data_IF_826794123947
#
_entry.id   IF_826794123947
#
_cell.length_a   1.000
_cell.length_b   1.000
_cell.length_c   1.000
_cell.angle_alpha   90.00
_cell.angle_beta   90.00
_cell.angle_gamma   90.00
#
_symmetry.space_group_name_H-M   'P 1'
#
loop_
_entity.id
_entity.type
_entity.pdbx_description
1 polymer ?
#
# COMPACT_ATOMS: atom_id res chain seq x y z
N UNK A 1 2.02 9.38 -3.56
CA UNK A 1 2.94 10.44 -3.55
C UNK A 1 4.52 8.81 -3.44
N UNK A 2 4.94 9.00 -4.44
CA UNK A 2 6.26 7.94 -4.52
C UNK A 2 7.65 8.80 -4.25
N UNK A 3 8.14 9.07 -3.04
CA UNK A 3 9.16 9.80 -2.58
C UNK A 3 10.24 8.29 -2.50
N UNK A 4 11.31 8.82 -3.33
CA UNK A 4 12.75 7.94 -3.33
C UNK A 4 13.13 7.63 -2.07
N UNK A 5 12.40 6.38 -1.65
CA UNK A 5 12.68 5.60 -0.18
C UNK A 5 12.49 4.51 -0.39
N UNK A 6 13.55 3.76 0.20
CA UNK A 6 13.44 2.24 0.66
C UNK A 6 11.77 1.23 0.95
N UNK A 7 11.29 2.45 1.51
CA UNK A 7 10.00 2.23 2.62
C UNK A 7 8.59 2.80 1.71
N UNK A 8 7.19 2.15 2.15
CA UNK A 8 6.47 2.58 1.58
C UNK A 8 4.84 2.78 2.67
N UNK A 9 4.02 3.10 2.51
CA UNK A 9 2.87 3.60 3.72
C UNK A 9 1.70 3.79 2.93
N UNK A 10 0.46 3.32 2.65
CA UNK A 10 -0.59 3.60 2.02
C UNK A 10 -1.43 4.21 3.08
N UNK A 11 -2.45 4.75 2.38
CA UNK A 11 -3.08 5.95 2.81
C UNK A 11 -4.55 5.29 2.67
N UNK A 12 -5.62 4.86 3.72
CA UNK A 12 -6.86 4.45 2.85
C UNK A 12 -7.75 5.22 3.57
N UNK A 13 -8.66 5.70 3.18
CA UNK A 13 -10.02 6.33 3.12
C UNK A 13 -11.12 5.49 3.93
N UNK A 14 -11.46 6.23 5.28
CA UNK A 14 -12.35 4.90 5.91
C UNK A 14 -13.60 6.14 5.81
N UNK A 15 -14.75 5.68 5.26
CA UNK A 15 -16.02 5.78 5.13
C UNK A 15 -16.87 5.57 6.34
N UNK A 16 -16.77 6.78 7.26
CA UNK A 16 -17.97 7.49 8.18
C UNK A 16 -18.39 8.52 8.53
N UNK A 17 -19.20 8.93 9.60
CA UNK A 17 -19.89 10.16 9.53
C UNK A 17 -18.88 11.22 9.55
N UNK A 18 -17.42 11.30 9.70
CA UNK A 18 -16.50 11.71 9.81
C UNK A 18 -15.48 11.17 8.62
N UNK A 19 -14.59 11.75 7.35
CA UNK A 19 -14.29 10.97 7.47
C UNK A 19 -12.41 10.71 8.01
N UNK A 20 -12.17 9.71 8.00
CA UNK A 20 -11.01 9.74 8.77
C UNK A 20 -9.72 8.61 7.32
N UNK A 21 -8.33 8.42 7.59
CA UNK A 21 -7.51 8.19 7.27
C UNK A 21 -7.06 6.94 8.07
N UNK A 22 -6.52 5.89 7.35
CA UNK A 22 -5.73 5.25 8.11
C UNK A 22 -4.48 4.90 7.29
N UNK A 23 -3.32 4.42 7.91
CA UNK A 23 -2.28 4.33 7.34
C UNK A 23 -2.10 2.00 7.19
N UNK A 24 -1.21 2.21 6.58
CA UNK A 24 -0.97 0.47 6.30
C UNK A 24 0.77 0.76 7.44
N UNK A 25 0.52 -0.76 7.10
CA UNK A 25 2.06 -0.92 7.80
C UNK A 25 2.98 -0.39 7.03
N UNK A 26 4.63 -0.17 7.35
CA UNK A 26 5.33 -0.04 6.47
C UNK A 26 6.45 -1.31 6.25
N UNK A 27 5.80 -1.11 4.47
CA UNK A 27 6.74 -1.69 3.71
C UNK A 27 8.30 -1.06 3.32
N UNK A 28 9.46 -2.17 3.53
CA UNK A 28 10.14 -1.99 3.18
C UNK A 28 11.04 -2.71 2.24
N UNK A 29 11.17 -2.17 0.57
CA UNK A 29 12.24 -2.94 -0.39
C UNK A 29 13.04 -4.15 0.05
N UNK A 30 14.16 -3.62 1.00
CA UNK A 30 14.93 -4.49 1.32
C UNK A 30 14.63 -5.47 2.34
N UNK A 31 13.76 -5.57 3.07
CA UNK A 31 13.37 -6.80 3.34
C UNK A 31 12.74 -7.92 3.04
N UNK A 32 13.78 -8.96 3.12
CA UNK A 32 13.87 -10.36 2.36
C UNK A 32 12.18 -11.17 2.50
N UNK A 33 11.54 -11.17 3.44
CA UNK A 33 10.05 -11.21 3.71
C UNK A 33 8.75 -10.33 3.05
N UNK A 34 9.39 -9.49 1.64
CA UNK A 34 8.62 -8.63 0.95
C UNK A 34 7.13 -8.24 0.86
N UNK A 35 5.90 -7.64 1.93
CA UNK A 35 4.97 -7.81 1.64
C UNK A 35 4.42 -7.21 0.36
N UNK A 36 5.31 -6.35 -0.84
CA UNK A 36 5.53 -5.68 -1.72
C UNK A 36 4.45 -6.43 -2.90
N UNK A 37 5.35 -7.46 -2.72
CA UNK A 37 4.43 -8.34 -3.50
C UNK A 37 3.14 -8.63 -3.75
N UNK A 38 2.81 -8.97 -2.51
CA UNK A 38 1.39 -9.15 -2.36
C UNK A 38 0.35 -7.96 -2.42
N UNK A 39 0.80 -6.86 -1.94
CA UNK A 39 -0.04 -5.32 -2.44
C UNK A 39 0.10 -5.73 -3.92
N UNK A 40 1.28 -5.46 -4.67
CA UNK A 40 1.17 -5.76 -6.33
C UNK A 40 0.04 -6.74 -6.57
N UNK A 41 -0.12 -7.89 -6.21
CA UNK A 41 -0.75 -8.98 -6.62
C UNK A 41 -2.51 -7.91 -6.42
N UNK A 42 -2.67 -7.50 -5.07
CA UNK A 42 -3.67 -7.08 -5.02
C UNK A 42 -3.99 -5.84 -5.99
N UNK A 43 -3.10 -4.82 -6.41
CA UNK A 43 -3.17 -4.05 -7.16
C UNK A 43 -3.30 -4.41 -8.47
N UNK A 44 -2.53 -5.58 -9.10
CA UNK A 44 -2.71 -5.81 -10.58
C UNK A 44 -4.42 -6.60 -11.19
N UNK A 45 -4.92 -7.16 -9.31
CA UNK A 45 -6.78 -7.55 -9.65
C UNK A 45 -7.52 -6.34 -9.76
N UNK A 46 -7.33 -5.17 -8.80
CA UNK A 46 -8.55 -3.88 -8.77
C UNK A 46 -7.91 -3.27 -10.49
N UNK A 47 -6.76 -3.23 -10.82
CA UNK A 47 -6.48 -2.59 -11.98
C UNK A 47 -6.74 -3.18 -13.05
N UNK A 48 -7.28 -4.79 -12.60
CA UNK A 48 -7.18 -5.80 -14.60
C UNK A 48 -6.37 -5.23 -15.39
N UNK A 49 -4.70 -5.53 -14.89
CA UNK A 49 -3.55 -5.38 -15.43
C UNK A 49 -3.28 -6.57 -15.62
N UNK A 50 -3.23 -7.50 -16.52
CA UNK A 50 -3.39 -8.48 -16.91
C UNK A 50 -1.58 -8.79 -17.26
#
# INVERSE_FOLDING_TARGET
>A
MITTGGTFVFIKLIKAETPEYALSDIFEIRNRGNALYDVMKILKRICNII
#
